data_IF_925090143106
#
_entry.id   IF_925090143106
#
_cell.length_a   1.000
_cell.length_b   1.000
_cell.length_c   1.000
_cell.angle_alpha   90.00
_cell.angle_beta   90.00
_cell.angle_gamma   90.00
#
_symmetry.space_group_name_H-M   'P 1'
#
loop_
_entity.id
_entity.type
_entity.pdbx_description
1 polymer ?
#
# COMPACT_ATOMS: atom_id res chain seq x y z
N UNK A 1 22.53 0.48 15.66
CA UNK A 1 21.76 -0.59 15.69
C UNK A 1 21.63 -0.93 13.78
N UNK A 2 21.35 -1.99 13.48
CA UNK A 2 20.92 -2.33 11.87
C UNK A 2 19.55 -2.19 11.10
N UNK A 3 19.85 -1.12 10.09
CA UNK A 3 18.42 -0.95 9.44
C UNK A 3 18.08 -2.37 8.96
N UNK A 4 17.14 -2.75 8.47
CA UNK A 4 16.83 -3.67 7.72
C UNK A 4 15.38 -3.78 6.45
N UNK A 5 15.61 -3.81 5.20
CA UNK A 5 14.45 -3.69 4.27
C UNK A 5 14.92 -5.05 3.65
N UNK A 6 13.47 -5.22 3.90
CA UNK A 6 12.68 -6.60 3.27
C UNK A 6 11.62 -6.27 2.36
N UNK A 7 11.69 -7.12 1.11
CA UNK A 7 10.70 -6.83 -0.13
C UNK A 7 10.24 -7.73 0.44
N UNK A 8 8.25 -7.54 0.60
CA UNK A 8 7.73 -8.13 0.07
C UNK A 8 6.79 -8.27 -0.88
N UNK A 9 7.12 -7.57 -2.12
CA UNK A 9 6.16 -7.59 -3.54
C UNK A 9 7.11 -6.73 -4.25
N UNK A 10 7.02 -6.46 -5.88
CA UNK A 10 7.61 -5.76 -6.55
C UNK A 10 8.75 -6.28 -6.56
N UNK A 11 9.49 -7.45 -5.80
CA UNK A 11 11.03 -7.86 -7.06
C UNK A 11 10.98 -8.80 -7.41
N UNK A 12 11.48 -9.22 -8.47
CA UNK A 12 11.82 -10.25 -9.54
C UNK A 12 10.38 -10.19 -10.29
N UNK A 13 9.57 -9.18 -10.11
CA UNK A 13 8.32 -8.60 -10.79
C UNK A 13 7.81 -6.98 -10.58
N UNK A 14 6.74 -6.94 -11.50
CA UNK A 14 6.76 -5.18 -11.44
C UNK A 14 5.22 -5.06 -10.85
N UNK A 15 4.87 -5.84 -10.62
CA UNK A 15 3.35 -5.68 -9.73
C UNK A 15 3.48 -5.98 -8.14
N UNK A 16 2.58 -5.73 -7.28
CA UNK A 16 2.60 -5.53 -5.71
C UNK A 16 3.67 -5.04 -4.98
N UNK A 17 4.01 -3.66 -5.29
CA UNK A 17 5.09 -3.06 -5.09
C UNK A 17 4.80 -3.37 -3.47
N UNK A 18 5.64 -3.43 -2.25
CA UNK A 18 5.90 -3.77 -0.83
C UNK A 18 7.09 -3.41 -0.24
N UNK A 19 7.52 -2.95 -0.06
CA UNK A 19 8.96 -2.64 0.70
C UNK A 19 8.80 -2.37 2.25
N UNK A 20 9.11 -3.22 3.55
CA UNK A 20 9.11 -2.91 4.75
C UNK A 20 11.00 -2.47 5.49
N UNK A 21 10.60 -2.00 5.56
CA UNK A 21 11.65 -0.95 6.50
C UNK A 21 11.43 -1.61 8.07
N UNK A 22 13.00 -1.86 8.64
CA UNK A 22 12.74 -1.99 9.62
C UNK A 22 14.01 -1.59 10.54
N UNK A 23 13.36 -0.17 11.56
CA UNK A 23 14.46 0.53 11.98
C UNK A 23 14.57 0.22 13.61
N UNK A 24 15.63 0.51 14.65
CA UNK A 24 15.28 -0.12 15.97
C UNK A 24 14.37 -0.72 16.02
N UNK A 25 13.30 -0.73 16.97
CA UNK A 25 11.91 -1.45 17.37
C UNK A 25 10.62 -1.45 15.68
N UNK A 26 10.96 -0.53 15.34
CA UNK A 26 9.86 0.05 14.56
C UNK A 26 9.82 -0.30 13.17
N UNK A 27 8.61 -0.68 12.41
CA UNK A 27 8.29 -0.59 11.00
C UNK A 27 7.62 0.25 10.20
N UNK A 28 8.05 1.12 9.00
CA UNK A 28 7.16 1.94 8.30
C UNK A 28 7.33 0.39 6.91
N UNK A 29 6.17 0.60 6.15
CA UNK A 29 5.86 0.18 5.06
C UNK A 29 5.65 1.02 3.82
N UNK A 30 6.47 1.05 2.48
CA UNK A 30 6.58 1.24 1.26
C UNK A 30 6.05 1.18 0.65
N UNK A 31 4.81 1.73 -0.07
CA UNK A 31 3.79 1.20 -0.67
C UNK A 31 2.97 0.21 -0.42
N UNK A 32 1.92 -0.01 -0.46
CA UNK A 32 1.01 -1.71 -0.06
C UNK A 32 0.09 -1.89 -1.33
N UNK A 33 0.78 -2.58 -2.59
CA UNK A 33 -0.35 -2.90 -3.91
C UNK A 33 -0.49 -4.28 -4.20
N UNK A 34 -1.38 -4.16 -4.99
CA UNK A 34 -2.27 -5.74 -5.19
C UNK A 34 -0.78 -6.21 -6.52
N UNK A 35 -0.73 -7.81 -6.48
CA UNK A 35 -0.17 -8.43 -7.38
C UNK A 35 -1.16 -8.50 -8.56
N UNK A 36 -0.85 -7.70 -10.03
CA UNK A 36 -1.60 -7.84 -10.93
C UNK A 36 -0.74 -8.84 -12.00
N UNK A 37 -1.65 -8.53 -13.23
CA UNK A 37 -1.14 -9.53 -14.17
C UNK A 37 -1.44 -11.17 -14.07
N UNK A 38 0.17 -12.17 -14.30
CA UNK A 38 -1.02 -13.27 -14.09
C UNK A 38 -1.27 -13.86 -13.05
N UNK A 39 -1.71 -14.65 -13.36
CA UNK A 39 -2.94 -15.45 -12.31
C UNK A 39 -1.87 -16.23 -11.68
N UNK A 40 -0.77 -16.66 -11.23
CA UNK A 40 -0.08 -17.33 -10.66
C UNK A 40 0.49 -16.13 -9.18
N UNK A 41 0.66 -14.92 -9.53
CA UNK A 41 1.03 -13.66 -8.84
C UNK A 41 -0.51 -12.96 -8.42
N UNK A 42 -1.74 -13.04 -9.25
CA UNK A 42 -3.09 -12.65 -8.34
C UNK A 42 -3.54 -13.71 -7.02
N UNK A 43 -2.81 -15.07 -7.22
CA UNK A 43 -3.29 -15.69 -6.13
C UNK A 43 -2.52 -15.40 -5.06
N UNK A 44 -1.78 -14.29 -5.27
CA UNK A 44 -0.49 -14.16 -3.83
C UNK A 44 -1.38 -12.96 -3.19
N UNK A 45 -2.17 -12.74 -3.32
CA UNK A 45 -2.92 -11.37 -2.72
C UNK A 45 -3.97 -12.11 -1.84
N UNK A 46 -4.07 -13.36 -2.09
CA UNK A 46 -4.97 -13.97 -1.15
C UNK A 46 -3.90 -14.65 0.21
N UNK A 47 -2.88 -14.58 0.32
CA UNK A 47 -1.96 -15.37 1.02
C UNK A 47 -1.86 -14.20 2.52
N UNK A 48 -1.74 -14.99 3.44
CA UNK A 48 -1.18 -14.36 4.66
C UNK A 48 -0.51 -13.48 4.91
N UNK A 49 -0.75 -12.03 5.09
CA UNK A 49 0.52 -10.69 4.75
C UNK A 49 1.95 -11.55 5.52
N UNK A 50 2.89 -11.07 5.18
CA UNK A 50 4.25 -11.62 5.57
C UNK A 50 4.62 -11.21 6.89
N UNK A 51 4.19 -10.20 7.46
CA UNK A 51 4.58 -9.74 9.07
C UNK A 51 2.88 -9.06 9.27
N UNK A 52 3.04 -9.46 10.87
CA UNK A 52 1.59 -8.68 11.70
C UNK A 52 1.53 -7.09 11.42
N UNK A 53 0.25 -6.70 10.76
CA UNK A 53 0.18 -5.76 10.14
C UNK A 53 -0.08 -4.34 11.45
N UNK A 54 -0.88 -5.03 13.01
CA UNK A 54 -0.36 -4.06 13.63
C UNK A 54 0.82 -3.64 14.49
N UNK A 55 1.98 -4.17 13.36
CA UNK A 55 3.14 -3.62 13.85
C UNK A 55 3.87 -2.19 13.21
N UNK A 56 2.98 -2.56 11.98
CA UNK A 56 3.74 -1.37 10.99
C UNK A 56 3.23 -0.18 11.82
N UNK A 57 4.36 1.23 11.99
CA UNK A 57 3.48 2.44 12.42
C UNK A 57 3.22 3.03 11.48
N UNK A 58 3.75 3.17 10.30
CA UNK A 58 3.17 4.10 9.25
C UNK A 58 3.41 3.23 7.78
N UNK A 59 2.07 3.73 6.79
CA UNK A 59 2.83 3.03 5.61
C UNK A 59 3.16 4.92 4.54
N UNK A 60 4.02 4.80 4.26
CA UNK A 60 4.51 5.58 2.84
C UNK A 60 3.80 5.18 1.79
N UNK A 61 3.58 6.03 0.71
CA UNK A 61 2.72 6.19 -0.45
C UNK A 61 3.29 6.71 -1.53
N UNK A 62 3.72 6.00 -2.58
CA UNK A 62 4.52 7.11 -3.87
C UNK A 62 3.56 7.33 -4.74
N UNK A 63 2.72 7.14 -4.78
CA UNK A 63 1.51 7.30 -5.50
C UNK A 63 0.52 6.10 -6.20
N UNK A 64 -0.47 6.77 -6.76
CA UNK A 64 -2.07 6.11 -6.63
C UNK A 64 -1.69 4.72 -7.55
N UNK A 65 -1.07 4.33 -8.15
CA UNK A 65 -1.62 3.08 -9.04
C UNK A 65 -1.42 1.81 -8.20
N UNK A 66 -2.68 1.12 -8.84
CA UNK A 66 -3.16 -0.37 -7.88
C UNK A 66 -2.31 -0.94 -7.35
N UNK A 67 -1.02 -1.18 -8.21
CA UNK A 67 0.32 -1.91 -7.79
C UNK A 67 1.36 -1.31 -6.48
N UNK A 68 0.73 0.13 -5.93
CA UNK A 68 1.15 0.29 -5.04
C UNK A 68 0.33 0.83 -4.09
N UNK A 69 -1.00 0.65 -4.02
CA UNK A 69 -1.79 1.19 -3.31
C UNK A 69 -3.05 0.21 -3.04
N UNK A 70 -3.22 -0.54 -4.05
CA UNK A 70 -4.59 -1.48 -4.01
C UNK A 70 -4.70 -2.56 -3.12
N UNK A 71 -3.49 -2.60 -2.12
CA UNK A 71 -3.80 -3.53 -0.82
C UNK A 71 -4.06 -3.13 0.45
N UNK A 72 -3.91 -1.82 0.46
CA UNK A 72 -4.49 -0.89 1.31
C UNK A 72 -5.49 -1.47 2.41
N UNK A 73 -6.86 -1.29 1.77
CA UNK A 73 -7.53 -1.99 2.39
C UNK A 73 -7.95 -3.39 2.84
N UNK A 74 -6.90 -4.48 2.46
CA UNK A 74 -6.56 -5.48 3.14
C UNK A 74 -5.72 -5.50 4.60
N UNK A 75 -4.50 -4.37 4.28
CA UNK A 75 -3.88 -4.32 5.43
C UNK A 75 -4.39 -4.02 6.62
N UNK A 76 -5.51 -2.70 6.37
CA UNK A 76 -6.31 -2.40 7.70
C UNK A 76 -7.41 -3.26 8.07
N UNK A 77 -8.00 -4.05 6.93
CA UNK A 77 -8.49 -5.22 7.55
C UNK A 77 -7.90 -6.06 8.52
N UNK A 78 -7.11 -6.25 8.64
CA UNK A 78 -5.82 -7.22 9.04
C UNK A 78 -5.20 -6.79 10.27
N UNK A 79 -5.50 -5.62 10.56
CA UNK A 79 -4.88 -4.81 11.86
C UNK A 79 -4.34 -3.50 11.92
N UNK A 80 -3.56 -3.30 10.49
CA UNK A 80 -2.79 -1.68 10.58
C UNK A 80 -3.99 -0.76 11.13
N UNK A 81 -3.30 0.37 11.53
CA UNK A 81 -3.97 1.49 12.71
C UNK A 81 -3.12 2.56 12.52
N UNK A 82 -1.87 2.65 11.61
CA UNK A 82 -0.40 3.58 11.26
C UNK A 82 -1.50 4.83 10.37
N UNK A 83 -0.32 5.72 10.21
CA UNK A 83 -1.19 6.99 9.31
C UNK A 83 -0.30 6.26 7.75
N UNK A 84 -1.39 6.74 6.65
CA UNK A 84 -1.00 6.69 5.17
C UNK A 84 -0.46 8.19 4.81
N UNK A 85 0.93 8.19 4.71
CA UNK A 85 1.28 9.31 4.02
C UNK A 85 1.13 9.22 2.53
N UNK A 86 0.84 10.47 2.07
CA UNK A 86 0.99 10.70 0.79
C UNK A 86 0.70 11.96 0.04
N UNK A 87 0.88 12.81 -1.09
CA UNK A 87 0.64 13.83 -1.64
C UNK A 87 -1.12 14.00 -1.45
N UNK A 88 -1.68 15.49 -1.89
CA UNK A 88 -2.63 15.14 -2.13
C UNK A 88 -3.13 14.68 -3.00
N UNK A 89 -2.88 14.53 -4.19
CA UNK A 89 -3.21 14.42 -5.64
C UNK A 89 -3.08 12.48 -5.31
N UNK A 90 -2.49 12.18 -4.52
CA UNK A 90 -2.39 11.15 -4.50
C UNK A 90 -3.50 9.87 -3.93
N UNK A 91 -3.37 11.30 -2.50
CA UNK A 91 -4.96 10.81 -1.50
C UNK A 91 -5.92 10.76 -2.68
N UNK A 92 -6.44 11.63 -3.36
CA UNK A 92 -7.29 11.84 -4.36
C UNK A 92 -7.98 10.72 -5.26
N UNK A 93 -6.83 10.60 -6.08
CA UNK A 93 -6.45 9.13 -7.21
C UNK A 93 -7.03 8.13 -6.22
N UNK A 94 -6.12 8.02 -5.38
CA UNK A 94 -6.55 6.15 -4.79
C UNK A 94 -7.77 6.55 -4.14
N UNK A 95 -8.64 7.39 -3.72
CA UNK A 95 -9.73 6.93 -3.21
C UNK A 95 -10.55 6.48 -4.24
N UNK A 96 -10.28 7.16 -5.83
CA UNK A 96 -11.24 6.83 -6.53
C UNK A 96 -10.87 5.39 -7.50
N UNK A 97 -9.50 5.18 -6.74
CA UNK A 97 -8.65 3.78 -7.33
C UNK A 97 -9.54 2.43 -6.68
N UNK A 98 -9.31 3.12 -5.46
CA UNK A 98 -9.70 1.59 -4.39
C UNK A 98 -11.16 1.53 -4.62
N UNK A 99 -12.28 2.36 -4.49
CA UNK A 99 -13.27 2.96 -4.85
C UNK A 99 -14.06 1.33 -6.09
N UNK A 100 -13.23 2.00 -7.33
CA UNK A 100 -13.61 1.04 -8.44
C UNK A 100 -13.25 -0.49 -8.02
N UNK A 101 -11.91 -0.24 -7.67
CA UNK A 101 -11.54 -1.89 -7.69
C UNK A 101 -12.02 -2.85 -7.05
N UNK A 102 -12.78 -2.19 -5.26
CA UNK A 102 -14.06 -2.88 -4.78
C UNK A 102 -15.12 -2.96 -5.76
N UNK A 103 -15.53 -2.46 -6.10
CA UNK A 103 -16.72 -2.67 -7.43
C UNK A 103 -16.92 -3.29 -7.75
N UNK A 104 -15.41 -3.42 -8.55
CA UNK A 104 -15.08 -4.69 -9.94
C UNK A 104 -14.69 -5.63 -8.87
N UNK A 105 -14.34 -6.10 -8.14
CA UNK A 105 -14.38 -7.67 -7.41
C UNK A 105 -15.77 -8.25 -6.61
N UNK A 106 -16.37 -7.06 -6.43
CA UNK A 106 -17.81 -7.18 -5.72
C UNK A 106 -18.64 -7.74 -7.05
N UNK A 107 -18.52 -7.13 -8.01
CA UNK A 107 -19.53 -7.56 -9.33
C UNK A 107 -18.55 -8.81 -9.90
N UNK A 108 -17.39 -9.31 -9.92
CA UNK A 108 -16.85 -10.32 -10.50
C UNK A 108 -16.80 -11.72 -9.39
N UNK A 109 -17.32 -11.58 -7.82
CA UNK A 109 -17.75 -12.28 -7.05
C UNK A 109 -18.80 -12.91 -7.19
N UNK A 110 -19.91 -11.67 -7.33
CA UNK A 110 -21.36 -11.89 -7.33
C UNK A 110 -21.89 -12.76 -9.32
N UNK A 111 -21.14 -12.47 -9.95
CA UNK A 111 -21.20 -12.83 -10.85
C UNK A 111 -20.10 -14.35 -11.04
N UNK A 112 -19.39 -14.70 -10.27
CA UNK A 112 -18.95 -16.24 -10.12
C UNK A 112 -20.04 -17.06 -9.37
N UNK A 113 -20.67 -16.27 -8.18
CA UNK A 113 -21.81 -17.25 -7.57
C UNK A 113 -23.03 -17.37 -8.46
N UNK A 114 -23.21 -16.39 -9.31
CA UNK A 114 -24.70 -16.46 -9.99
C UNK A 114 -24.33 -17.64 -11.04
N UNK A 115 -23.31 -17.86 -11.83
CA UNK A 115 -22.41 -18.72 -12.77
C UNK A 115 -22.54 -19.92 -12.39
N UNK A 116 -21.90 -20.07 -11.15
CA UNK A 116 -21.57 -21.59 -10.75
C UNK A 116 -19.69 -22.02 -10.99
N UNK A 117 -18.80 -21.01 -11.42
CA UNK A 117 -17.69 -21.18 -12.09
C UNK A 117 -16.76 -20.67 -11.20
N UNK A 118 -17.00 -20.48 -9.91
CA UNK A 118 -16.09 -20.77 -8.63
C UNK A 118 -15.71 -21.73 -8.12
N UNK A 119 -14.51 -21.99 -7.43
CA UNK A 119 -14.40 -23.01 -6.78
C UNK A 119 -14.60 -22.53 -5.18
N UNK A 120 -14.62 -21.65 -4.89
CA UNK A 120 -14.97 -21.00 -3.77
C UNK A 120 -16.61 -20.75 -3.05
N UNK A 121 -17.27 -21.48 -2.07
CA UNK A 121 -18.44 -21.06 -2.31
C UNK A 121 -18.36 -19.99 -0.95
N UNK A 122 -19.23 -19.44 -0.86
CA UNK A 122 -19.41 -18.15 -1.36
C UNK A 122 -18.07 -17.86 -2.41
N UNK A 123 -17.95 -17.28 -3.83
CA UNK A 123 -16.98 -16.08 -4.16
C UNK A 123 -17.49 -15.27 -3.24
N UNK A 124 -16.09 -14.44 -3.08
CA UNK A 124 -16.26 -13.55 -2.15
C UNK A 124 -14.80 -12.45 -2.81
N UNK A 125 -15.04 -11.09 -3.00
CA UNK A 125 -13.80 -10.15 -3.08
C UNK A 125 -12.57 -10.40 -2.36
N UNK A 126 -11.34 -9.70 -2.72
CA UNK A 126 -10.39 -9.45 -1.85
C UNK A 126 -10.98 -8.95 -0.69
N UNK A 127 -11.71 -7.53 -0.61
CA UNK A 127 -11.68 -6.32 0.06
C UNK A 127 -13.40 -5.56 -0.98
N UNK A 128 -14.43 -5.31 0.02
CA UNK A 128 -15.48 -4.46 -0.46
C UNK A 128 -15.39 -3.30 -0.26
N UNK A 129 -16.41 -2.56 -0.37
CA UNK A 129 -16.66 -1.26 -0.98
C UNK A 129 -16.39 -0.46 0.97
N UNK A 130 -16.84 -1.65 1.55
CA UNK A 130 -16.49 -0.94 2.95
C UNK A 130 -15.22 -0.74 3.68
N UNK A 131 -14.54 -1.90 3.47
CA UNK A 131 -13.06 -2.07 3.93
C UNK A 131 -12.15 -0.90 3.56
N UNK A 132 -12.88 -0.45 2.10
CA UNK A 132 -12.39 0.72 1.80
C UNK A 132 -12.72 2.52 2.15
N UNK A 133 -13.95 2.18 2.51
CA UNK A 133 -14.11 3.15 3.09
C UNK A 133 -13.38 3.17 4.94
N UNK A 134 -13.30 2.31 5.13
CA UNK A 134 -12.53 2.08 6.80
C UNK A 134 -11.16 2.52 6.31
N UNK A 135 -10.36 2.55 5.55
CA UNK A 135 -9.26 2.75 5.11
C UNK A 135 -8.80 4.53 4.74
N UNK A 136 -9.59 5.10 4.25
CA UNK A 136 -9.65 6.74 3.74
C UNK A 136 -9.54 7.28 5.46
N UNK A 137 -10.14 7.23 6.18
CA UNK A 137 -9.77 8.31 7.23
C UNK A 137 -8.25 8.04 7.82
N UNK A 138 -7.30 6.94 7.43
CA UNK A 138 -6.20 7.13 7.99
C UNK A 138 -4.66 8.13 7.01
N UNK A 139 -5.48 8.54 5.81
CA UNK A 139 -4.87 9.18 4.73
C UNK A 139 -4.61 10.44 5.37
N UNK A 140 -3.23 10.65 5.57
CA UNK A 140 -2.64 11.94 5.55
C UNK A 140 -1.62 12.68 4.78
N UNK A 141 -2.15 13.76 4.12
CA UNK A 141 -1.86 14.71 3.08
C UNK A 141 -0.42 15.58 3.31
N UNK A 142 0.70 15.12 2.81
CA UNK A 142 2.02 16.20 2.85
C UNK A 142 1.99 17.25 1.69
N UNK A 143 2.64 18.31 1.74
CA UNK A 143 3.22 18.57 0.56
C UNK A 143 4.88 18.51 -0.26
N UNK A 144 4.93 18.28 -1.11
CA UNK A 144 6.55 17.82 -1.78
C UNK A 144 7.43 19.38 -0.74
N UNK A 145 8.55 18.74 -0.21
CA UNK A 145 10.17 19.06 0.25
C UNK A 145 9.16 19.58 1.65
N UNK A 146 8.83 18.94 2.19
CA UNK A 146 8.31 18.91 3.46
C UNK A 146 8.74 17.94 4.17
N UNK A 147 9.53 18.15 5.67
CA UNK A 147 10.04 17.71 6.30
C UNK A 147 9.04 16.61 7.63
N UNK A 148 8.71 15.51 7.44
CA UNK A 148 7.80 15.07 8.13
C UNK A 148 8.52 13.77 9.04
N UNK A 149 8.28 14.45 10.56
CA UNK A 149 8.64 13.93 11.73
C UNK A 149 8.25 12.07 11.88
N UNK A 150 8.51 11.39 11.80
CA UNK A 150 7.86 10.02 12.36
C UNK A 150 8.21 9.91 13.83
N UNK A 151 9.43 10.06 13.86
CA UNK A 151 10.31 9.70 15.21
C UNK A 151 11.46 10.32 15.98
N UNK A 152 12.00 10.24 17.08
CA UNK A 152 12.85 11.30 17.37
C UNK A 152 14.57 10.06 16.14
N UNK A 153 13.90 9.48 15.56
CA UNK A 153 15.12 8.41 14.84
C UNK A 153 15.26 8.53 13.01
N UNK A 154 13.60 8.64 12.64
CA UNK A 154 12.80 8.99 11.72
C UNK A 154 12.55 10.58 10.86
N UNK A 155 12.79 11.08 9.98
CA UNK A 155 11.73 11.41 9.33
C UNK A 155 11.97 11.26 7.80
N UNK A 156 10.55 11.37 7.13
CA UNK A 156 10.89 11.86 5.42
C UNK A 156 10.40 13.22 4.61
N UNK A 157 10.37 12.80 3.58
CA UNK A 157 9.72 13.92 2.67
C UNK A 157 9.54 13.63 1.24
N UNK A 158 8.22 14.18 0.86
CA UNK A 158 8.20 13.94 -0.39
C UNK A 158 8.97 15.04 -1.45
N UNK A 159 9.43 13.90 -2.71
CA UNK A 159 9.91 14.73 -4.17
C UNK A 159 9.42 14.42 -4.88
N UNK A 160 8.91 15.15 -6.36
CA UNK A 160 8.36 15.18 -7.13
C UNK A 160 8.69 13.73 -7.96
N UNK A 161 8.12 12.84 -8.60
CA UNK A 161 8.62 11.86 -9.57
C UNK A 161 8.18 12.07 -10.78
N UNK A 162 7.26 12.40 -11.07
CA UNK A 162 7.05 13.17 -12.89
C UNK A 162 6.30 12.07 -13.09
N UNK A 163 5.76 10.64 -12.88
CA UNK A 163 5.25 9.64 -13.12
C UNK A 163 3.60 10.45 -13.49
N UNK A 164 3.02 10.42 -12.61
CA UNK A 164 1.36 10.75 -12.31
C UNK A 164 1.25 11.75 -11.51
N UNK A 165 0.20 12.42 -11.44
CA UNK A 165 -0.39 13.77 -10.74
C UNK A 165 -0.18 13.13 -9.26
N UNK A 166 0.52 13.78 -8.82
CA UNK A 166 0.73 13.63 -7.00
C UNK A 166 1.69 12.32 -6.98
N UNK A 167 2.43 11.77 -7.84
CA UNK A 167 4.08 10.58 -7.77
C UNK A 167 4.98 11.39 -7.14
N UNK A 168 5.37 10.49 -6.00
CA UNK A 168 6.42 10.59 -5.17
C UNK A 168 7.21 9.40 -4.75
N UNK A 169 8.85 10.37 -4.84
CA UNK A 169 9.66 9.95 -4.49
C UNK A 169 10.01 10.42 -3.07
N UNK A 170 10.17 9.27 -2.09
CA UNK A 170 10.39 9.05 -0.44
C UNK A 170 11.70 9.39 -0.55
N UNK A 171 12.49 10.51 0.23
CA UNK A 171 13.79 10.63 0.77
C UNK A 171 12.98 10.65 2.27
N UNK A 172 13.80 9.56 2.76
CA UNK A 172 13.57 9.17 4.37
C UNK A 172 15.45 8.95 4.66
N UNK A 173 15.32 9.60 5.78
CA UNK A 173 16.65 10.25 6.93
C UNK A 173 16.39 9.41 7.81
N UNK A 174 17.01 8.57 8.32
CA UNK A 174 17.23 7.46 9.45
C UNK A 174 18.54 7.66 10.53
N UNK A 175 18.56 8.46 11.45
CA UNK A 175 19.81 9.17 11.91
C UNK A 175 21.00 9.69 11.20
N UNK A 176 22.42 9.10 10.49
CA UNK A 176 22.88 9.44 10.13
C UNK A 176 22.68 8.75 8.08
N UNK A 177 21.60 8.01 8.05
CA UNK A 177 21.61 7.24 6.74
C UNK A 177 20.11 7.92 5.63
N UNK A 178 20.39 8.12 4.74
CA UNK A 178 19.11 8.42 3.66
C UNK A 178 19.25 7.34 3.30
N UNK A 179 17.88 6.76 3.06
CA UNK A 179 17.54 6.17 1.59
C UNK A 179 16.70 6.78 1.10
N UNK A 180 16.43 6.56 -0.51
CA UNK A 180 15.52 7.14 -1.47
C UNK A 180 14.78 5.12 -2.16
N UNK A 181 13.23 5.89 -2.36
CA UNK A 181 12.40 5.10 -2.71
C UNK A 181 11.75 5.99 -3.91
N UNK A 182 12.04 5.73 -5.27
CA UNK A 182 11.37 6.33 -6.32
C UNK A 182 10.16 6.40 -6.48
N UNK A 183 9.60 5.27 -6.16
CA UNK A 183 8.38 4.50 -6.77
C UNK A 183 8.74 4.78 -8.32
N UNK A 184 7.96 4.86 -9.11
CA UNK A 184 8.04 5.09 -10.32
C UNK A 184 8.05 6.78 -10.98
#
# INVERSE_FOLDING_TARGET
MKHMLQFLGGAGTVTGSKTLLSYQHKQVLIDCGLFQGLKALRLQNWGPFPTEPGRIEALLLTHAHLDHCGYIPLLVKHGFRGDIHCTAATAALTEIILRDSAKIQEEEAERANRHGYTKHEPAKPLYDTEDVENCLPQFVIHDYHEWVILDEFAKFQFRNAGHILGSAMIELRLEEQTLLFTGD
#
